data_IF_544433589996
#
_entry.id   IF_544433589996
#
_cell.length_a   1.000
_cell.length_b   1.000
_cell.length_c   1.000
_cell.angle_alpha   90.00
_cell.angle_beta   90.00
_cell.angle_gamma   90.00
#
_symmetry.space_group_name_H-M   'P 1'
#
loop_
_entity.id
_entity.type
_entity.pdbx_description
1 polymer ?
#
# COMPACT_ATOMS: atom_id res chain seq x y z
N UNK A 1 54.79 -19.86 -37.45
CA UNK A 1 54.03 -18.47 -36.20
C UNK A 1 53.31 -17.72 -36.61
N UNK A 2 53.27 -16.97 -37.27
CA UNK A 2 53.01 -15.75 -38.42
C UNK A 2 51.44 -16.10 -38.87
N UNK A 3 51.17 -17.00 -39.39
CA UNK A 3 50.17 -17.37 -39.96
C UNK A 3 49.22 -18.24 -39.07
N UNK A 4 49.65 -18.52 -37.94
CA UNK A 4 48.62 -18.87 -37.07
C UNK A 4 48.21 -17.73 -35.82
N UNK A 5 48.86 -16.70 -36.18
CA UNK A 5 48.52 -15.13 -35.37
C UNK A 5 47.39 -14.35 -36.14
N UNK A 6 47.56 -14.78 -37.53
CA UNK A 6 47.04 -13.74 -38.72
C UNK A 6 45.45 -14.94 -38.80
N UNK A 7 45.51 -15.97 -38.25
CA UNK A 7 44.12 -16.51 -38.36
C UNK A 7 43.30 -15.85 -36.66
N UNK A 8 43.90 -15.96 -36.16
CA UNK A 8 43.73 -15.00 -34.97
C UNK A 8 42.99 -13.68 -34.86
N UNK A 9 43.59 -13.16 -36.42
CA UNK A 9 42.90 -11.59 -36.34
C UNK A 9 41.95 -11.32 -36.98
N UNK A 10 41.60 -12.56 -37.88
CA UNK A 10 40.42 -12.64 -38.79
C UNK A 10 39.12 -13.18 -38.11
N UNK A 11 38.86 -13.28 -37.02
CA UNK A 11 37.58 -13.90 -36.26
C UNK A 11 36.90 -12.58 -35.40
N UNK A 12 38.00 -11.32 -35.35
CA UNK A 12 37.36 -9.92 -34.67
C UNK A 12 36.15 -9.60 -35.07
N UNK A 13 36.07 -9.31 -36.64
CA UNK A 13 34.98 -8.30 -36.91
C UNK A 13 33.67 -9.42 -36.65
N UNK A 14 33.50 -10.93 -36.91
CA UNK A 14 32.86 -11.50 -36.53
C UNK A 14 32.00 -11.49 -35.27
N UNK A 15 33.02 -11.50 -33.99
CA UNK A 15 32.99 -11.51 -32.76
C UNK A 15 32.39 -10.13 -31.90
N UNK A 16 32.48 -8.95 -32.64
CA UNK A 16 32.19 -7.58 -32.47
C UNK A 16 30.82 -7.43 -33.35
N UNK A 17 30.37 -8.01 -34.44
CA UNK A 17 29.12 -8.23 -34.64
C UNK A 17 28.31 -8.51 -34.20
N UNK A 18 28.77 -9.41 -33.32
CA UNK A 18 28.08 -10.41 -32.85
C UNK A 18 27.50 -10.15 -31.15
N UNK A 19 28.45 -8.81 -31.32
CA UNK A 19 28.24 -8.41 -29.42
C UNK A 19 27.45 -7.63 -29.84
N UNK A 20 27.38 -6.44 -31.15
CA UNK A 20 27.00 -5.63 -31.18
C UNK A 20 25.15 -6.26 -31.61
N UNK A 21 24.82 -7.12 -32.37
CA UNK A 21 23.45 -7.69 -31.79
C UNK A 21 22.85 -8.37 -31.21
N UNK A 22 23.43 -8.80 -29.72
CA UNK A 22 23.57 -9.38 -28.82
C UNK A 22 23.14 -7.82 -27.87
N UNK A 23 24.22 -6.99 -27.73
CA UNK A 23 23.95 -5.88 -27.48
C UNK A 23 23.00 -4.98 -27.44
N UNK A 24 22.48 -4.89 -28.58
CA UNK A 24 21.44 -4.01 -29.72
C UNK A 24 19.80 -4.76 -28.91
N UNK A 25 19.80 -5.81 -29.05
CA UNK A 25 18.16 -7.10 -28.71
C UNK A 25 18.34 -6.96 -27.20
N UNK A 26 19.49 -7.14 -26.46
CA UNK A 26 19.15 -6.56 -24.78
C UNK A 26 18.99 -5.21 -24.72
N UNK A 27 19.33 -4.40 -25.40
CA UNK A 27 19.29 -3.19 -24.61
C UNK A 27 17.83 -2.35 -26.19
N UNK A 28 17.74 -2.80 -26.64
CA UNK A 28 16.16 -2.38 -27.47
C UNK A 28 15.23 -3.62 -26.54
N UNK A 29 15.59 -4.56 -26.12
CA UNK A 29 14.57 -5.55 -25.72
C UNK A 29 14.32 -5.02 -23.91
N UNK A 30 15.29 -4.55 -23.73
CA UNK A 30 15.29 -3.66 -22.23
C UNK A 30 14.59 -2.55 -22.43
N UNK A 31 14.75 -1.65 -23.21
CA UNK A 31 14.38 -0.66 -23.36
C UNK A 31 12.52 -0.72 -23.62
N UNK A 32 12.22 -1.85 -24.28
CA UNK A 32 10.93 -1.93 -25.14
C UNK A 32 10.11 -2.91 -23.90
N UNK A 33 10.93 -2.98 -23.10
CA UNK A 33 10.20 -4.26 -21.79
C UNK A 33 9.52 -2.63 -20.74
N UNK A 34 10.74 -1.55 -20.50
CA UNK A 34 10.85 -0.79 -19.77
C UNK A 34 9.62 0.58 -20.29
N UNK A 35 9.02 0.41 -21.50
CA UNK A 35 8.10 1.53 -22.22
C UNK A 35 7.19 0.65 -22.07
N UNK A 36 6.95 -0.88 -22.30
CA UNK A 36 5.85 -1.50 -22.04
C UNK A 36 5.12 -1.48 -20.95
N UNK A 37 6.16 -1.44 -19.68
CA UNK A 37 5.91 -1.32 -18.28
C UNK A 37 5.58 -0.05 -17.78
N UNK A 38 5.66 1.21 -18.32
CA UNK A 38 5.57 2.48 -18.30
C UNK A 38 3.95 2.83 -17.74
N UNK A 39 2.81 2.38 -18.41
CA UNK A 39 1.58 2.48 -18.46
C UNK A 39 0.92 1.21 -17.77
N UNK A 40 0.41 1.09 -16.84
CA UNK A 40 -0.12 0.37 -15.99
C UNK A 40 -1.45 0.06 -16.93
N UNK A 41 -1.66 -1.28 -16.55
CA UNK A 41 -2.63 -2.32 -17.44
C UNK A 41 -3.45 -1.73 -17.49
N UNK A 42 -4.62 -2.10 -18.37
CA UNK A 42 -5.81 -1.58 -17.86
C UNK A 42 -6.95 -2.32 -17.01
N UNK A 43 -7.71 -1.90 -15.89
CA UNK A 43 -8.14 -2.64 -15.20
C UNK A 43 -8.21 -3.79 -15.42
N UNK A 44 -9.44 -4.01 -16.34
CA UNK A 44 -10.12 -5.42 -17.13
C UNK A 44 -8.54 -6.63 -16.98
N UNK A 45 -7.77 -5.96 -17.85
CA UNK A 45 -6.70 -7.11 -18.01
C UNK A 45 -6.06 -7.59 -16.80
N UNK A 46 -6.07 -6.69 -15.78
CA UNK A 46 -5.65 -7.06 -14.62
C UNK A 46 -6.34 -8.07 -13.87
N UNK A 47 -7.82 -7.72 -14.01
CA UNK A 47 -8.78 -8.32 -14.06
C UNK A 47 -8.93 -9.91 -13.97
N UNK A 48 -8.48 -9.75 -15.83
CA UNK A 48 -9.01 -11.28 -16.12
C UNK A 48 -7.54 -12.21 -15.62
N UNK A 49 -6.62 -11.45 -15.77
CA UNK A 49 -5.21 -12.42 -14.97
C UNK A 49 -5.62 -13.06 -13.61
N UNK A 50 -6.36 -11.84 -12.77
CA UNK A 50 -6.51 -12.24 -11.61
C UNK A 50 -7.61 -13.66 -11.12
N UNK A 51 -8.35 -13.41 -11.89
CA UNK A 51 -9.46 -14.53 -11.97
C UNK A 51 -8.22 -15.26 -12.75
N UNK A 52 -7.88 -16.11 -13.82
CA UNK A 52 -7.15 -16.82 -14.25
C UNK A 52 -6.32 -17.44 -13.25
N UNK A 53 -5.64 -16.90 -12.47
CA UNK A 53 -4.69 -17.33 -11.34
C UNK A 53 -5.79 -18.14 -10.25
N UNK A 54 -6.74 -17.29 -10.30
CA UNK A 54 -7.18 -18.13 -8.85
C UNK A 54 -8.21 -19.36 -9.72
N UNK A 55 -8.18 -19.34 -10.57
CA UNK A 55 -8.79 -20.65 -11.10
C UNK A 55 -8.12 -21.48 -11.46
N UNK A 56 -6.42 -21.57 -11.81
CA UNK A 56 -5.55 -22.13 -12.03
C UNK A 56 -5.18 -23.07 -10.62
N UNK A 57 -5.32 -21.87 -9.19
CA UNK A 57 -4.71 -22.47 -8.25
C UNK A 57 -5.55 -23.26 -7.43
N UNK A 58 -6.96 -23.03 -7.70
CA UNK A 58 -8.19 -23.67 -7.33
C UNK A 58 -8.09 -25.02 -7.64
N UNK A 59 -7.86 -25.13 -9.30
CA UNK A 59 -7.84 -26.16 -9.64
C UNK A 59 -9.58 -26.28 -10.53
N UNK A 60 -9.98 -25.16 -10.22
CA UNK A 60 -11.68 -25.06 -10.87
C UNK A 60 -11.52 -24.44 -12.08
N UNK A 61 -12.77 -24.70 -12.87
CA UNK A 61 -12.93 -23.87 -14.45
C UNK A 61 -13.33 -22.19 -14.39
N UNK A 62 -14.10 -22.47 -13.07
CA UNK A 62 -15.07 -21.28 -12.61
C UNK A 62 -15.54 -21.35 -11.38
N UNK A 63 -15.54 -19.91 -10.49
CA UNK A 63 -16.33 -19.90 -9.64
C UNK A 63 -17.89 -19.71 -9.64
N UNK A 64 -18.50 -20.08 -9.06
CA UNK A 64 -20.22 -19.46 -9.62
C UNK A 64 -20.97 -19.55 -8.31
N UNK A 65 -20.12 -19.15 -7.21
CA UNK A 65 -20.82 -19.15 -5.63
C UNK A 65 -21.32 -19.94 -4.93
N UNK A 66 -20.75 -21.10 -5.32
CA UNK A 66 -21.34 -22.58 -4.24
C UNK A 66 -21.00 -22.43 -3.36
N UNK A 67 -20.14 -21.52 -2.65
CA UNK A 67 -20.31 -21.02 -0.82
C UNK A 67 -21.28 -20.00 -0.91
N UNK A 68 -22.34 -19.72 0.05
CA UNK A 68 -22.96 -18.44 0.16
C UNK A 68 -22.31 -18.38 1.13
N UNK A 69 -21.86 -16.93 1.41
CA UNK A 69 -22.33 -16.35 2.47
C UNK A 69 -23.58 -15.63 2.56
N UNK A 70 -24.02 -15.57 1.69
CA UNK A 70 -25.73 -14.74 1.16
C UNK A 70 -26.75 -14.77 2.30
N UNK A 71 -26.40 -15.96 3.34
CA UNK A 71 -27.43 -16.32 4.52
C UNK A 71 -26.99 -15.61 5.46
N UNK A 72 -26.19 -14.81 5.84
CA UNK A 72 -25.44 -14.14 6.73
C UNK A 72 -26.25 -13.08 6.80
N UNK A 73 -27.05 -12.41 8.28
CA UNK A 73 -27.51 -11.09 8.29
C UNK A 73 -26.71 -9.81 7.69
N UNK A 74 -25.22 -9.68 8.34
CA UNK A 74 -24.74 -8.89 8.11
C UNK A 74 -23.25 -8.94 8.11
N UNK A 75 -22.33 -8.16 7.71
CA UNK A 75 -20.92 -8.15 7.08
C UNK A 75 -20.17 -8.31 8.27
N UNK A 76 -20.52 -8.50 9.17
CA UNK A 76 -19.83 -9.26 10.67
C UNK A 76 -19.65 -10.77 10.80
N UNK A 77 -21.53 -11.02 10.65
CA UNK A 77 -21.76 -12.64 10.30
C UNK A 77 -21.16 -12.97 9.02
N UNK A 78 -20.82 -12.35 8.16
CA UNK A 78 -19.88 -13.05 7.01
C UNK A 78 -18.62 -13.29 7.30
N UNK A 79 -18.00 -11.94 8.13
CA UNK A 79 -16.63 -12.02 7.97
C UNK A 79 -16.15 -13.31 9.01
N UNK A 80 -17.15 -13.11 10.23
CA UNK A 80 -16.45 -14.73 10.92
C UNK A 80 -17.07 -15.74 10.30
N UNK A 81 -17.78 -15.90 9.57
CA UNK A 81 -18.23 -17.22 8.42
C UNK A 81 -17.36 -17.50 7.72
N UNK A 82 -16.82 -16.14 6.33
CA UNK A 82 -15.31 -16.82 5.97
C UNK A 82 -14.02 -16.67 6.93
N UNK A 83 -13.84 -16.41 7.37
CA UNK A 83 -12.88 -17.00 8.53
C UNK A 83 -12.43 -18.31 9.18
N UNK A 84 -13.64 -18.72 9.59
CA UNK A 84 -14.06 -20.05 9.81
C UNK A 84 -13.84 -21.27 8.75
N UNK A 85 -14.37 -20.60 7.57
CA UNK A 85 -13.66 -21.34 6.46
C UNK A 85 -11.80 -21.07 5.84
N UNK A 86 -11.46 -20.11 6.21
CA UNK A 86 -9.98 -19.67 5.80
C UNK A 86 -9.37 -20.65 6.79
N UNK A 87 -9.98 -20.69 8.55
CA UNK A 87 -9.36 -21.37 9.62
C UNK A 87 -8.91 -23.02 9.18
N UNK A 88 -10.26 -23.39 8.48
CA UNK A 88 -10.32 -25.08 8.08
C UNK A 88 -9.88 -25.05 6.93
N UNK A 89 -9.30 -24.55 6.11
CA UNK A 89 -8.65 -24.79 4.69
C UNK A 89 -7.13 -25.31 4.98
N UNK A 90 -6.92 -26.91 4.57
CA UNK A 90 -6.39 -27.92 4.94
C UNK A 90 -5.34 -27.73 3.71
N UNK A 91 -5.57 -27.13 2.43
CA UNK A 91 -4.51 -26.91 1.26
C UNK A 91 -5.01 -25.60 1.09
N UNK A 92 -4.04 -25.40 -0.35
CA UNK A 92 -3.37 -24.15 -0.72
C UNK A 92 -4.98 -24.06 -1.76
N UNK A 93 -5.18 -25.11 -2.23
CA UNK A 93 -6.14 -25.03 -3.74
C UNK A 93 -7.83 -24.88 -2.45
N UNK A 94 -7.81 -25.18 -1.86
CA UNK A 94 -8.89 -24.72 -0.92
C UNK A 94 -8.86 -23.42 -0.72
N UNK A 95 -7.85 -23.32 0.21
CA UNK A 95 -7.49 -21.82 0.15
C UNK A 95 -7.71 -20.37 -0.96
N UNK A 96 -7.67 -20.53 -2.16
CA UNK A 96 -7.51 -20.23 -3.67
C UNK A 96 -9.07 -20.21 -3.72
N UNK A 97 -9.82 -21.31 -3.77
CA UNK A 97 -11.24 -22.18 -3.67
C UNK A 97 -11.82 -20.62 -3.15
N UNK A 98 -11.95 -20.66 -1.85
CA UNK A 98 -12.24 -19.76 -0.91
C UNK A 98 -12.22 -18.20 -1.12
N UNK A 99 -10.94 -17.60 -1.13
CA UNK A 99 -10.74 -16.49 -2.06
C UNK A 99 -11.45 -16.09 -3.45
N UNK A 100 -11.24 -17.21 -3.88
CA UNK A 100 -12.06 -17.02 -5.34
C UNK A 100 -13.56 -16.72 -5.21
N UNK A 101 -14.30 -17.68 -4.37
CA UNK A 101 -15.89 -17.94 -3.89
C UNK A 101 -16.03 -16.65 -3.61
N UNK A 102 -15.52 -15.97 -2.45
CA UNK A 102 -15.48 -14.29 -1.66
C UNK A 102 -15.07 -13.59 -2.46
N UNK A 103 -14.56 -13.14 -3.24
CA UNK A 103 -14.14 -12.05 -4.24
C UNK A 103 -15.60 -12.52 -5.33
N UNK A 104 -15.99 -13.42 -6.05
CA UNK A 104 -16.74 -13.46 -6.06
C UNK A 104 -18.42 -13.03 -5.95
N UNK A 105 -18.39 -13.03 -5.06
CA UNK A 105 -19.79 -13.04 -3.55
C UNK A 105 -19.57 -11.12 -3.62
N UNK A 106 -18.52 -10.99 -3.37
CA UNK A 106 -17.98 -9.35 -2.83
C UNK A 106 -18.21 -8.57 -4.23
N UNK A 107 -17.94 -9.18 -5.56
CA UNK A 107 -18.48 -8.74 -7.16
C UNK A 107 -19.65 -8.39 -6.79
N UNK A 108 -20.80 -9.73 -6.88
CA UNK A 108 -22.18 -9.70 -6.99
C UNK A 108 -22.97 -8.23 -5.57
N UNK A 109 -21.93 -8.16 -5.30
CA UNK A 109 -22.55 -6.92 -3.53
C UNK A 109 -22.39 -5.71 -4.62
N UNK A 110 -21.42 -5.73 -5.01
CA UNK A 110 -20.61 -4.04 -5.51
C UNK A 110 -21.78 -4.04 -6.85
N UNK A 111 -22.26 -4.85 -7.08
CA UNK A 111 -23.52 -4.87 -8.36
C UNK A 111 -24.89 -4.22 -7.81
N UNK A 112 -24.98 -4.08 -6.90
CA UNK A 112 -26.16 -4.08 -5.94
C UNK A 112 -26.11 -2.41 -5.60
N UNK A 113 -27.57 -1.84 -5.61
CA UNK A 113 -27.58 -0.45 -5.45
C UNK A 113 -27.87 -0.11 -4.19
N UNK A 114 -27.76 -0.87 -3.25
CA UNK A 114 -27.39 -0.80 -1.67
C UNK A 114 -26.32 -0.43 -1.42
N UNK A 115 -25.75 1.01 -0.57
CA UNK A 115 -24.29 1.19 -0.55
C UNK A 115 -24.20 0.13 0.81
N UNK A 116 -24.62 -0.13 1.60
CA UNK A 116 -24.26 -1.01 2.91
C UNK A 116 -23.47 -2.16 1.97
N UNK A 117 -24.36 -2.96 1.29
CA UNK A 117 -23.94 -4.48 0.76
C UNK A 117 -22.63 -3.61 -0.46
N UNK A 118 -22.34 -2.78 -0.61
CA UNK A 118 -21.38 -1.92 -1.64
C UNK A 118 -19.75 -1.91 -0.70
N UNK A 119 -20.37 -1.62 0.37
CA UNK A 119 -19.46 -1.40 1.87
C UNK A 119 -19.08 -2.91 2.05
N UNK A 120 -19.93 -3.63 2.64
CA UNK A 120 -19.65 -4.96 3.00
C UNK A 120 -18.78 -5.60 1.66
N UNK A 121 -19.19 -5.67 0.57
CA UNK A 121 -18.22 -5.79 -0.48
C UNK A 121 -16.70 -5.63 -0.40
N UNK A 122 -16.38 -4.44 0.12
CA UNK A 122 -15.15 -3.93 0.38
C UNK A 122 -14.32 -4.04 1.55
N UNK A 123 -15.08 -4.13 2.42
CA UNK A 123 -14.56 -5.39 3.38
C UNK A 123 -14.05 -6.55 3.62
N UNK A 124 -15.23 -7.34 2.71
CA UNK A 124 -14.49 -8.79 2.21
C UNK A 124 -13.79 -8.85 1.48
N UNK A 125 -13.24 -8.18 0.81
CA UNK A 125 -12.03 -7.94 -0.43
C UNK A 125 -10.53 -7.19 0.00
N UNK A 126 -10.76 -6.73 1.17
CA UNK A 126 -9.79 -5.96 2.09
C UNK A 126 -9.51 -7.35 2.92
N UNK A 127 -10.19 -8.13 3.21
CA UNK A 127 -9.85 -9.24 3.84
C UNK A 127 -9.07 -10.05 3.24
N UNK A 128 -9.67 -10.72 2.73
CA UNK A 128 -9.46 -11.64 1.36
C UNK A 128 -7.71 -11.11 0.63
N UNK A 129 -7.75 -9.58 0.31
CA UNK A 129 -6.20 -9.50 -0.22
C UNK A 129 -5.37 -9.07 0.95
N UNK A 130 -6.09 -8.80 2.36
CA UNK A 130 -4.56 -8.74 3.60
C UNK A 130 -4.48 -10.19 3.82
N UNK A 131 -5.13 -11.23 3.89
CA UNK A 131 -4.79 -12.77 4.02
C UNK A 131 -4.29 -13.16 2.95
N UNK A 132 -4.42 -13.15 1.78
CA UNK A 132 -3.44 -13.54 0.59
C UNK A 132 -1.89 -12.44 1.01
N UNK A 133 -1.59 -11.80 1.29
CA UNK A 133 -1.20 -10.86 1.90
C UNK A 133 0.21 -11.42 3.05
N UNK A 134 -0.57 -11.58 4.06
CA UNK A 134 -0.05 -12.01 5.20
C UNK A 134 0.76 -13.14 5.94
N UNK A 135 0.67 -14.14 5.22
CA UNK A 135 0.40 -15.86 5.04
C UNK A 135 -1.10 -15.97 5.64
N UNK A 136 -1.46 -17.09 4.54
CA UNK A 136 -2.62 -17.67 4.42
C UNK A 136 -2.50 -18.77 5.16
N UNK A 137 -1.34 -19.34 5.76
CA UNK A 137 -1.22 -20.55 5.97
C UNK A 137 -0.90 -20.43 7.33
N UNK A 138 -0.12 -21.77 8.15
CA UNK A 138 0.25 -21.55 9.64
C UNK A 138 1.80 -22.07 9.00
N UNK A 139 2.81 -22.63 8.01
CA UNK A 139 3.53 -22.68 7.44
C UNK A 139 4.03 -21.36 7.05
N UNK A 140 4.05 -20.12 7.08
CA UNK A 140 4.52 -18.74 6.45
C UNK A 140 3.66 -18.72 5.03
N UNK A 141 3.74 -18.95 4.37
CA UNK A 141 3.93 -18.69 3.08
C UNK A 141 2.27 -18.18 2.90
N UNK A 142 2.79 -16.85 1.69
CA UNK A 142 2.13 -16.11 1.29
C UNK A 142 2.02 -15.91 0.02
N UNK A 143 0.89 -15.28 -0.62
CA UNK A 143 0.76 -14.80 -2.09
C UNK A 143 0.62 -13.63 -1.91
N UNK A 144 1.43 -12.34 -1.68
CA UNK A 144 1.74 -11.30 -1.99
C UNK A 144 1.17 -10.55 -2.99
N UNK A 145 1.40 -11.49 -4.22
CA UNK A 145 0.91 -10.92 -5.66
C UNK A 145 -0.13 -11.15 -5.45
N UNK A 146 -1.31 -11.75 -5.11
CA UNK A 146 -2.67 -11.91 -5.33
C UNK A 146 -3.09 -10.79 -4.33
N UNK A 147 -2.53 -10.79 -3.26
CA UNK A 147 -3.40 -9.64 -2.32
C UNK A 147 -3.18 -8.06 -3.13
N UNK A 148 -1.79 -8.26 -4.14
CA UNK A 148 -1.85 -6.93 -4.46
C UNK A 148 -2.43 -6.47 -5.84
N UNK A 149 -3.04 -7.38 -6.65
CA UNK A 149 -3.65 -7.64 -7.67
C UNK A 149 -4.76 -7.67 -7.38
N UNK A 150 -6.00 -7.79 -6.43
CA UNK A 150 -7.09 -7.55 -5.42
C UNK A 150 -7.23 -6.21 -5.32
N UNK A 151 -5.88 -5.57 -4.18
CA UNK A 151 -6.04 -4.35 -4.44
C UNK A 151 -5.76 -3.17 -5.36
N UNK A 152 -5.39 -3.62 -6.80
CA UNK A 152 -5.37 -2.69 -8.04
C UNK A 152 -6.50 -2.87 -8.83
N UNK A 153 -7.20 -4.45 -8.78
CA UNK A 153 -8.67 -4.11 -9.44
C UNK A 153 -9.75 -3.49 -8.70
N UNK A 154 -9.82 -3.74 -7.08
CA UNK A 154 -11.09 -3.43 -6.62
C UNK A 154 -10.40 -1.87 -5.54
N UNK A 155 -9.70 -1.88 -5.03
CA UNK A 155 -9.88 -0.75 -4.47
C UNK A 155 -9.26 0.41 -5.05
N UNK A 156 -8.08 0.48 -5.83
CA UNK A 156 -7.64 1.89 -6.36
C UNK A 156 -8.89 2.33 -7.49
N UNK A 157 -10.16 1.91 -8.31
CA UNK A 157 -10.47 2.02 -8.88
C UNK A 157 -11.87 2.41 -8.58
N UNK A 158 -12.19 1.87 -6.97
CA UNK A 158 -13.53 2.25 -5.98
C UNK A 158 -13.59 3.56 -5.40
N UNK A 159 -11.85 4.15 -5.83
CA UNK A 159 -12.22 5.46 -4.53
C UNK A 159 -13.50 6.53 -4.96
N UNK A 160 -13.80 6.60 -6.03
CA UNK A 160 -14.93 7.60 -6.19
C UNK A 160 -16.09 7.29 -5.47
N UNK A 161 -16.30 5.69 -6.00
CA UNK A 161 -17.54 4.68 -4.98
C UNK A 161 -17.59 5.16 -3.65
N UNK A 162 -16.46 4.94 -3.09
CA UNK A 162 -16.52 5.01 -1.62
C UNK A 162 -16.71 6.70 -0.97
N UNK A 163 -15.80 7.68 -1.80
CA UNK A 163 -15.99 9.07 -1.19
C UNK A 163 -17.42 9.04 -0.91
N UNK A 164 -18.51 8.76 -2.46
CA UNK A 164 -19.85 8.99 -2.62
C UNK A 164 -20.62 8.27 -1.02
N UNK A 165 -20.45 7.27 -1.03
CA UNK A 165 -20.62 6.36 0.54
C UNK A 165 -20.31 6.94 1.31
N UNK A 166 -19.37 7.95 1.67
CA UNK A 166 -19.03 8.37 2.67
C UNK A 166 -19.81 9.84 3.06
N UNK A 167 -19.87 10.36 1.72
CA UNK A 167 -20.95 11.54 1.41
C UNK A 167 -22.13 11.11 1.97
N UNK A 168 -22.74 10.11 1.23
CA UNK A 168 -24.14 10.06 1.68
C UNK A 168 -24.09 9.29 3.22
N UNK A 169 -23.57 8.44 3.82
CA UNK A 169 -23.64 8.66 5.42
C UNK A 169 -23.21 9.60 5.89
N UNK A 170 -21.96 10.68 5.78
CA UNK A 170 -22.52 12.13 6.36
C UNK A 170 -24.09 12.73 6.30
N UNK A 171 -24.65 12.70 5.40
CA UNK A 171 -26.05 13.09 4.82
C UNK A 171 -26.97 12.67 5.77
N UNK A 172 -27.14 11.43 6.28
CA UNK A 172 -28.26 10.51 6.85
C UNK A 172 -27.81 11.43 7.91
N UNK A 173 -26.20 11.32 8.66
CA UNK A 173 -26.19 11.33 9.81
C UNK A 173 -25.95 12.71 10.47
N UNK A 174 -26.28 13.60 9.36
CA UNK A 174 -26.58 15.04 9.83
C UNK A 174 -27.62 15.22 10.64
N UNK A 175 -27.60 15.91 11.90
CA UNK A 175 -28.90 16.34 12.75
C UNK A 175 -29.90 17.00 11.82
N UNK A 176 -31.29 16.59 11.49
CA UNK A 176 -32.17 16.91 10.79
C UNK A 176 -32.31 18.79 11.30
N UNK A 177 -31.51 19.24 9.83
CA UNK A 177 -31.73 20.86 10.05
C UNK A 177 -32.91 20.87 10.15
N UNK A 178 -33.66 21.34 11.67
CA UNK A 178 -34.65 21.55 11.80
C UNK A 178 -35.32 23.06 11.57
N UNK A 179 -36.04 23.62 10.47
CA UNK A 179 -36.64 25.41 10.48
C UNK A 179 -36.87 25.41 11.70
N UNK A 180 -37.94 24.50 12.34
CA UNK A 180 -38.48 25.40 13.85
C UNK A 180 -39.40 24.01 14.38
N UNK A 181 -39.49 22.46 13.95
CA UNK A 181 -40.31 21.40 14.19
C UNK A 181 -39.47 20.46 15.39
N UNK A 182 -38.52 20.75 16.05
CA UNK A 182 -37.88 19.63 16.99
C UNK A 182 -39.02 19.44 18.42
N UNK A 183 -40.05 20.72 18.29
CA UNK A 183 -40.88 21.30 20.02
C UNK A 183 -41.78 19.80 20.01
N UNK A 184 -41.81 18.73 19.14
CA UNK A 184 -42.63 17.60 19.41
C UNK A 184 -42.20 16.43 20.02
N UNK A 185 -40.50 15.82 19.55
CA UNK A 185 -39.69 14.60 19.91
C UNK A 185 -39.90 14.35 21.59
N UNK A 186 -40.98 14.39 22.26
CA UNK A 186 -40.92 13.33 23.03
C UNK A 186 -41.50 11.93 22.98
N UNK A 187 -40.45 11.26 22.10
CA UNK A 187 -40.10 9.85 21.53
C UNK A 187 -39.22 9.41 22.16
N UNK A 188 -38.74 7.96 23.63
CA UNK A 188 -37.49 7.65 23.52
C UNK A 188 -36.52 7.71 22.29
N UNK A 189 -35.60 8.64 22.16
CA UNK A 189 -34.35 8.03 21.07
C UNK A 189 -34.00 6.69 21.28
N UNK A 190 -34.46 5.56 20.10
CA UNK A 190 -34.04 4.27 19.93
C UNK A 190 -31.98 4.77 20.45
N UNK A 191 -32.13 3.79 21.19
CA UNK A 191 -30.51 3.69 22.29
C UNK A 191 -29.97 3.14 20.70
N UNK A 192 -28.74 4.39 21.08
CA UNK A 192 -27.66 3.80 19.68
C UNK A 192 -27.28 2.56 19.34
N UNK A 193 -27.15 1.76 18.59
CA UNK A 193 -27.52 0.61 17.97
C UNK A 193 -25.55 0.59 18.03
N UNK A 194 -24.84 -0.32 19.59
CA UNK A 194 -23.81 -0.73 19.19
C UNK A 194 -22.38 0.09 18.23
N UNK A 195 -22.20 1.05 18.65
CA UNK A 195 -21.35 1.99 17.81
C UNK A 195 -20.25 1.81 17.46
N UNK A 196 -19.70 0.64 18.04
CA UNK A 196 -18.04 0.10 18.84
C UNK A 196 -17.89 -0.72 17.24
N UNK A 197 -18.34 -1.29 16.62
CA UNK A 197 -17.56 -2.11 16.05
C UNK A 197 -17.31 -2.29 14.22
N UNK A 198 -17.90 -0.69 13.57
CA UNK A 198 -17.78 -0.64 12.35
C UNK A 198 -16.67 0.72 12.02
N UNK A 199 -15.48 0.50 12.49
CA UNK A 199 -14.63 1.60 11.99
C UNK A 199 -14.67 1.39 10.40
N UNK A 200 -15.07 2.62 10.06
CA UNK A 200 -15.97 4.00 9.00
C UNK A 200 -15.01 3.19 7.36
N UNK A 201 -15.50 2.78 6.56
CA UNK A 201 -14.72 2.52 5.50
C UNK A 201 -14.37 4.04 4.85
N UNK A 202 -12.93 4.29 4.94
CA UNK A 202 -12.69 5.54 4.70
C UNK A 202 -11.70 5.49 3.18
N UNK A 203 -11.60 6.72 1.99
CA UNK A 203 -10.68 5.97 1.06
C UNK A 203 -8.99 6.19 1.39
N UNK A 204 -8.93 6.34 3.26
CA UNK A 204 -7.06 6.23 3.58
C UNK A 204 -7.21 5.15 3.82
N UNK A 205 -8.37 4.45 5.08
CA UNK A 205 -8.18 3.08 5.04
C UNK A 205 -7.80 1.80 3.79
N UNK A 206 -8.62 2.32 2.56
CA UNK A 206 -8.63 1.29 1.33
C UNK A 206 -6.75 1.28 0.92
N UNK A 207 -6.65 2.55 0.44
CA UNK A 207 -5.29 3.23 0.32
C UNK A 207 -4.33 2.64 1.48
N UNK A 208 -4.24 2.44 2.62
CA UNK A 208 -3.84 1.70 3.96
C UNK A 208 -3.53 -0.15 3.46
N UNK A 209 -4.79 -0.06 3.00
CA UNK A 209 -4.71 -1.34 2.88
C UNK A 209 -4.35 -2.10 1.50
N UNK A 210 -4.45 -1.57 0.59
CA UNK A 210 -3.66 -1.49 -0.85
C UNK A 210 -2.02 -1.36 -0.34
N UNK A 211 -1.70 -0.75 0.25
CA UNK A 211 0.40 -0.39 0.24
C UNK A 211 0.59 -1.75 1.32
N UNK A 212 0.19 -2.20 2.40
CA UNK A 212 0.48 -3.56 2.86
C UNK A 212 0.43 -4.58 2.06
N UNK A 213 -0.63 -4.33 0.55
CA UNK A 213 -0.45 -5.89 0.19
C UNK A 213 0.03 -5.75 -1.18
N UNK A 214 0.60 -4.53 -1.49
CA UNK A 214 1.60 -4.21 -3.00
C UNK A 214 3.10 -4.54 -1.64
N UNK A 215 3.49 -3.99 -0.91
CA UNK A 215 4.53 -4.07 0.15
C UNK A 215 5.14 -5.44 0.45
N UNK A 216 3.82 -6.45 0.90
CA UNK A 216 4.26 -7.85 0.56
C UNK A 216 4.21 -8.41 -0.57
N UNK A 217 4.05 -7.40 -1.63
CA UNK A 217 4.30 -8.15 -3.22
C UNK A 217 5.55 -7.95 -3.47
N UNK A 218 6.23 -6.91 -3.05
CA UNK A 218 7.62 -6.30 -3.20
C UNK A 218 7.38 -5.08 -4.39
N UNK A 219 5.58 -4.83 -4.78
CA UNK A 219 5.62 -3.56 -5.51
C UNK A 219 5.89 -2.35 -4.54
N UNK A 220 6.85 -1.77 -4.39
CA UNK A 220 7.15 -0.56 -4.25
C UNK A 220 6.65 0.78 -4.80
N UNK A 221 6.77 0.89 -6.07
CA UNK A 221 6.23 1.56 -6.81
C UNK A 221 4.42 2.53 -6.83
N UNK A 222 3.53 1.38 -6.37
CA UNK A 222 2.21 1.66 -6.47
C UNK A 222 2.16 2.01 -4.79
N UNK A 223 2.71 1.43 -3.93
CA UNK A 223 2.33 2.18 -2.61
C UNK A 223 3.44 3.65 -2.35
N UNK A 224 3.90 4.11 -3.07
CA UNK A 224 4.94 5.39 -3.14
C UNK A 224 3.82 5.91 -3.90
N UNK A 225 3.03 6.00 -4.98
CA UNK A 225 2.39 6.83 -5.31
C UNK A 225 0.96 6.81 -4.45
N UNK A 226 0.61 5.71 -3.81
CA UNK A 226 -0.62 5.96 -2.94
C UNK A 226 -0.29 6.59 -1.14
N UNK A 227 1.49 6.80 -1.65
CA UNK A 227 1.71 7.68 0.34
C UNK A 227 1.83 9.17 -0.48
N UNK A 228 1.76 9.41 -1.75
CA UNK A 228 1.85 10.63 -2.50
C UNK A 228 0.29 11.02 -2.46
N UNK A 229 -1.09 10.10 -2.36
CA UNK A 229 -1.85 10.57 -2.40
C UNK A 229 -2.84 10.71 -1.31
N UNK A 230 -2.03 9.77 -0.40
CA UNK A 230 -2.49 9.68 1.50
C UNK A 230 -2.16 10.98 1.16
N UNK A 231 -1.08 11.66 1.32
CA UNK A 231 -0.47 12.98 1.75
C UNK A 231 -1.64 14.20 1.15
N UNK A 232 -2.15 14.26 -0.22
CA UNK A 232 -2.55 15.17 -0.32
C UNK A 232 -3.93 15.21 0.17
N UNK A 233 -4.45 13.84 0.57
CA UNK A 233 -5.78 13.68 1.25
C UNK A 233 -5.94 14.04 3.18
N UNK A 234 -4.94 13.62 3.18
CA UNK A 234 -4.64 14.02 4.73
C UNK A 234 -5.14 15.76 5.40
N UNK A 235 -6.13 15.25 6.21
CA UNK A 235 -5.96 16.73 6.97
C UNK A 235 -5.15 17.25 7.40
N UNK A 236 -5.43 18.26 8.07
CA UNK A 236 -3.88 20.10 7.94
C UNK A 236 -2.91 19.05 9.07
N UNK A 237 -3.86 18.60 10.19
CA UNK A 237 -3.47 17.99 11.43
C UNK A 237 -2.74 16.30 11.15
N UNK A 238 -2.80 16.17 10.22
CA UNK A 238 -2.46 14.42 10.13
C UNK A 238 -1.54 14.78 9.08
N UNK A 239 -1.39 15.40 7.81
CA UNK A 239 -0.43 15.70 7.33
C UNK A 239 1.08 15.05 7.55
N UNK A 240 1.52 15.69 8.68
CA UNK A 240 2.70 15.03 9.42
C UNK A 240 2.85 13.79 9.47
N UNK A 241 2.40 13.04 10.74
CA UNK A 241 2.03 11.50 10.65
C UNK A 241 2.30 10.72 8.83
N UNK A 242 1.48 11.24 8.15
CA UNK A 242 1.21 10.75 7.13
C UNK A 242 2.63 10.60 6.19
N UNK A 243 3.02 12.10 6.33
CA UNK A 243 4.37 12.12 5.85
C UNK A 243 5.84 11.11 5.98
N UNK A 244 5.41 11.34 7.65
CA UNK A 244 6.59 10.29 8.36
C UNK A 244 6.27 8.93 8.12
N UNK A 245 5.48 8.43 8.07
CA UNK A 245 5.09 7.04 7.99
C UNK A 245 5.84 6.81 6.66
N UNK A 246 5.33 7.78 5.03
CA UNK A 246 5.83 7.63 3.69
C UNK A 246 7.62 7.96 3.64
N UNK A 247 7.99 8.98 4.74
CA UNK A 247 9.62 9.09 4.85
C UNK A 247 9.98 7.11 5.13
N UNK A 248 9.34 6.60 6.34
CA UNK A 248 9.78 5.46 6.71
C UNK A 248 9.99 4.07 5.54
N UNK A 249 9.02 4.42 5.28
CA UNK A 249 8.45 3.49 3.85
C UNK A 249 9.71 3.73 2.16
N UNK A 250 9.91 4.69 2.41
CA UNK A 250 11.19 5.45 1.52
C UNK A 250 12.66 4.45 1.86
N UNK A 251 13.03 5.09 3.33
CA UNK A 251 13.72 4.51 3.96
C UNK A 251 13.91 2.72 3.86
N UNK A 252 13.23 2.13 4.38
CA UNK A 252 12.68 0.80 4.05
C UNK A 252 13.35 0.24 2.64
N UNK A 253 13.50 0.94 1.45
CA UNK A 253 13.61 0.52 0.15
C UNK A 253 14.89 1.02 -0.11
N UNK A 254 14.93 1.54 0.90
CA UNK A 254 16.84 2.52 0.74
C UNK A 254 16.64 3.99 -0.41
N UNK A 255 15.57 4.22 -0.60
CA UNK A 255 15.16 5.35 -1.67
C UNK A 255 15.91 6.94 -0.20
N UNK A 256 16.72 6.62 0.08
CA UNK A 256 17.46 7.65 1.13
C UNK A 256 17.03 9.08 0.51
N UNK A 257 17.28 9.76 -0.80
CA UNK A 257 17.26 11.01 -1.35
C UNK A 257 15.79 11.36 -1.71
N UNK A 258 14.95 11.05 -1.76
CA UNK A 258 13.22 10.98 -1.66
C UNK A 258 12.97 10.86 -0.17
N UNK A 259 13.33 10.18 0.67
CA UNK A 259 12.94 10.29 2.21
C UNK A 259 13.59 11.39 2.67
N UNK A 260 14.87 11.94 2.33
CA UNK A 260 15.28 13.70 2.77
C UNK A 260 14.53 14.62 2.04
N UNK A 261 13.94 14.46 1.05
CA UNK A 261 13.41 15.62 0.25
C UNK A 261 12.17 15.47 0.62
N UNK A 262 11.64 14.53 1.22
CA UNK A 262 10.28 14.28 1.86
C UNK A 262 10.38 15.43 3.46
N UNK A 263 11.56 14.70 4.64
CA UNK A 263 11.77 15.46 5.31
C UNK A 263 12.18 17.29 5.52
N UNK A 264 12.61 17.65 4.29
CA UNK A 264 13.12 19.21 3.90
C UNK A 264 11.74 19.53 3.53
N UNK A 265 11.06 19.17 3.00
CA UNK A 265 9.48 19.39 2.81
C UNK A 265 8.29 19.52 4.17
N UNK A 266 8.74 18.48 5.39
CA UNK A 266 8.13 18.61 6.55
C UNK A 266 8.55 19.78 7.02
N UNK A 267 9.87 20.04 7.23
CA UNK A 267 11.01 21.32 7.93
C UNK A 267 10.30 22.45 7.46
N UNK A 268 9.89 22.66 5.97
CA UNK A 268 9.39 24.32 5.59
C UNK A 268 8.09 24.92 6.21
N UNK A 269 7.55 23.71 6.72
CA UNK A 269 6.14 23.73 6.78
C UNK A 269 5.21 23.29 8.18
N UNK A 270 6.30 22.92 9.20
CA UNK A 270 6.47 22.02 10.27
C UNK A 270 6.22 23.74 11.57
N UNK A 271 4.98 23.24 12.21
CA UNK A 271 4.42 24.12 13.75
C UNK A 271 5.64 24.05 14.20
N UNK A 272 5.96 25.19 14.90
CA UNK A 272 6.93 25.69 15.80
C UNK A 272 7.09 24.33 17.14
N UNK A 273 6.25 24.05 17.36
CA UNK A 273 6.09 22.67 18.79
C UNK A 273 6.50 21.44 18.07
N UNK A 274 6.67 21.07 16.63
CA UNK A 274 7.54 19.58 16.10
C UNK A 274 8.72 20.13 15.05
N UNK A 275 8.95 21.20 14.94
CA UNK A 275 10.35 21.36 14.34
C UNK A 275 11.58 20.72 15.08
N UNK A 276 11.46 20.65 16.51
CA UNK A 276 12.69 19.72 17.14
C UNK A 276 12.71 18.53 16.99
N UNK A 277 11.08 17.77 17.31
CA UNK A 277 11.32 15.88 16.69
C UNK A 277 11.03 15.98 15.49
N UNK A 278 11.18 17.01 14.68
CA UNK A 278 11.69 16.37 12.86
C UNK A 278 12.70 16.53 12.39
N UNK A 279 13.67 17.81 12.95
CA UNK A 279 15.25 17.64 12.88
C UNK A 279 16.13 16.28 13.25
N UNK A 280 15.39 15.89 14.69
CA UNK A 280 16.08 14.99 15.06
C UNK A 280 15.35 13.71 14.14
N UNK A 281 14.39 13.20 13.61
CA UNK A 281 13.87 12.13 12.53
C UNK A 281 14.70 12.52 11.53
N UNK A 282 14.81 13.87 10.88
CA UNK A 282 15.50 13.97 9.01
C UNK A 282 17.27 14.16 9.80
N UNK A 283 17.90 14.04 11.29
CA UNK A 283 19.05 13.68 10.94
C UNK A 283 19.98 12.00 11.42
N UNK A 284 18.43 11.61 11.90
CA UNK A 284 18.48 9.91 11.46
C UNK A 284 18.28 9.24 9.81
N UNK A 285 17.55 10.17 9.15
CA UNK A 285 17.59 9.56 7.80
C UNK A 285 18.55 9.71 7.18
N UNK A 286 19.12 10.90 7.55
CA UNK A 286 20.71 11.72 6.90
C UNK A 286 21.69 10.59 7.33
N UNK A 287 21.88 9.99 9.03
CA UNK A 287 22.37 8.79 9.43
C UNK A 287 22.51 7.72 8.83
N UNK A 288 21.25 7.26 8.32
CA UNK A 288 21.42 5.96 7.87
C UNK A 288 21.46 6.14 6.03
N UNK A 289 21.44 7.32 5.46
CA UNK A 289 21.85 7.38 4.58
C UNK A 289 23.81 7.48 3.83
N UNK A 290 24.17 7.48 5.40
CA UNK A 290 25.61 7.91 4.96
C UNK A 290 26.04 8.93 4.78
N UNK A 291 25.45 9.84 5.25
CA UNK A 291 25.17 11.56 5.25
C UNK A 291 25.51 12.30 6.21
N UNK A 292 26.78 12.02 7.12
CA UNK A 292 27.14 11.93 8.29
C UNK A 292 27.12 13.40 8.75
N UNK A 293 27.90 14.16 8.15
CA UNK A 293 27.99 15.84 7.78
C UNK A 293 26.98 16.42 8.36
N UNK A 294 26.08 16.20 7.60
CA UNK A 294 24.43 16.66 6.91
C UNK A 294 23.73 16.91 8.11
N UNK A 295 24.01 15.43 9.03
CA UNK A 295 22.85 14.57 9.91
C UNK A 295 23.45 15.70 11.64
N UNK A 296 24.90 15.52 11.38
CA UNK A 296 25.68 16.88 12.76
C UNK A 296 24.81 18.21 12.33
N UNK A 297 24.86 18.83 11.43
CA UNK A 297 24.04 20.44 10.85
C UNK A 297 23.06 20.25 11.53
N UNK A 298 22.20 19.15 11.30
CA UNK A 298 20.70 19.55 11.80
C UNK A 298 20.84 19.04 12.89
N UNK A 299 21.59 18.50 14.23
CA UNK A 299 21.91 17.98 15.17
C UNK A 299 22.24 19.37 15.76
N UNK A 300 23.01 20.05 15.37
CA UNK A 300 23.80 21.41 15.70
C UNK A 300 22.56 22.73 16.06
N UNK A 301 21.70 22.78 14.80
CA UNK A 301 19.85 23.74 14.91
C UNK A 301 19.62 23.10 15.78
N UNK A 302 19.43 22.25 16.53
CA UNK A 302 18.61 21.96 17.79
C UNK A 302 19.13 22.45 19.03
N UNK A 303 20.29 22.12 19.00
CA UNK A 303 21.26 22.73 20.42
C UNK A 303 21.48 23.99 20.82
N UNK A 304 20.64 24.67 19.54
CA UNK A 304 20.97 25.90 19.68
C UNK A 304 19.28 26.75 20.19
N UNK A 305 18.43 25.68 20.36
CA UNK A 305 17.08 25.95 20.95
C UNK A 305 16.72 25.44 21.71
N UNK A 306 17.75 25.24 22.90
CA UNK A 306 17.12 25.23 24.36
C UNK A 306 16.71 23.63 24.96
N UNK A 307 16.57 22.28 24.43
CA UNK A 307 16.51 21.40 24.82
C UNK A 307 18.09 20.71 24.63
N UNK A 308 18.27 19.82 25.58
CA UNK A 308 19.36 18.77 25.82
C UNK A 308 20.86 18.88 25.30
N UNK A 309 21.29 20.16 25.33
CA UNK A 309 22.81 19.82 24.75
C UNK A 309 23.42 19.10 25.02
N UNK A 310 23.77 18.13 26.41
CA UNK A 310 24.43 16.92 26.23
C UNK A 310 24.14 15.65 25.39
N UNK A 311 22.90 15.41 25.60
CA UNK A 311 22.65 14.00 24.89
C UNK A 311 22.79 14.69 23.19
N UNK A 312 22.72 15.58 22.65
CA UNK A 312 23.17 15.73 21.74
C UNK A 312 24.66 15.60 20.98
N UNK A 313 25.10 16.38 22.04
CA UNK A 313 26.64 16.11 21.82
C UNK A 313 27.09 14.95 21.71
N UNK A 314 26.35 13.82 22.58
CA UNK A 314 26.87 12.47 22.85
C UNK A 314 26.48 11.73 21.25
N UNK A 315 25.46 12.64 20.61
CA UNK A 315 25.14 11.75 19.34
C UNK A 315 25.65 12.18 18.23
N UNK A 316 26.06 13.60 18.14
CA UNK A 316 27.61 14.54 17.59
C UNK A 316 28.48 13.46 17.56
N UNK A 317 29.25 13.31 18.33
CA UNK A 317 30.50 12.82 18.88
C UNK A 317 30.56 11.08 18.52
N UNK A 318 29.04 10.42 18.29
CA UNK A 318 28.92 9.19 17.88
C UNK A 318 28.80 9.37 16.61
N UNK A 319 28.13 10.31 16.08
CA UNK A 319 28.07 10.45 14.16
C UNK A 319 29.89 10.91 13.64
N UNK A 320 30.59 11.69 14.02
CA UNK A 320 31.83 11.96 13.73
C UNK A 320 33.10 11.03 13.48
N UNK A 321 32.13 9.86 14.92
CA UNK A 321 33.43 8.21 14.71
C UNK A 321 32.79 7.74 14.36
N UNK A 322 31.58 7.32 13.32
CA UNK A 322 30.69 6.63 12.13
C UNK A 322 31.56 7.19 10.87
N UNK A 323 31.48 8.70 10.68
CA UNK A 323 31.99 9.15 9.64
C UNK A 323 33.61 9.03 8.98
N UNK A 324 34.52 8.80 10.67
CA UNK A 324 35.70 8.87 10.59
C UNK A 324 36.00 7.29 10.02
N UNK A 325 35.23 6.56 10.44
CA UNK A 325 35.83 4.48 9.98
C UNK A 325 35.37 4.40 8.62
N UNK A 326 34.52 5.37 7.90
CA UNK A 326 34.38 4.96 6.31
C UNK A 326 35.25 4.84 5.70
#
# INVERSE_FOLDING_TARGET
>A
MLKTFLRLLSIKPILIMFLILVGGVLVGGYMAYDHYWIKEPPVELVKSRLWDRLEEKARLRKFDGGIKLADEKDSAAMLVAMNKQYDSATTWQMMYQFFGEHLWQAEEMLKSNDPQKQQDAFKIMAEIGTRAARSAFRDGASDGWLGARIAQVYFLPSRPLVQAMVAAQKATNAPPVDPKAAKNAARPVPKPARANLTKTLTEESLIRSANRMFETAGEMEPVFKNYQLLVKLAPTNQVIPVRLEYVRVLEGDNRFDQAIAEMQQLLKTAPTNQIVPLRLEYARVLERSGRFELAISELQQITNTNLTAKALDRLTVKLKQRADNK
#
